data_IF_333128169716
#
_entry.id   IF_333128169716
#
_cell.length_a   1.000
_cell.length_b   1.000
_cell.length_c   1.000
_cell.angle_alpha   90.00
_cell.angle_beta   90.00
_cell.angle_gamma   90.00
#
_symmetry.space_group_name_H-M   'P 1'
#
loop_
_entity.id
_entity.type
_entity.pdbx_description
1 polymer ?
#
# COMPACT_ATOMS: atom_id res chain seq x y z
N UNK A 1 -34.87 5.61 -35.24
CA UNK A 1 -33.22 5.63 -35.28
C UNK A 1 -32.36 6.30 -34.70
N UNK A 2 -32.90 7.77 -34.91
CA UNK A 2 -31.89 8.70 -34.31
C UNK A 2 -31.77 8.39 -32.98
N UNK A 3 -33.05 8.56 -31.89
CA UNK A 3 -33.30 8.09 -30.42
C UNK A 3 -32.49 6.65 -30.04
N UNK A 4 -32.31 5.97 -30.86
CA UNK A 4 -31.76 4.24 -30.74
C UNK A 4 -30.30 4.75 -30.44
N UNK A 5 -29.80 5.24 -31.57
CA UNK A 5 -28.36 5.59 -31.50
C UNK A 5 -27.82 6.53 -30.14
N UNK A 6 -28.91 7.69 -29.91
CA UNK A 6 -28.72 8.83 -28.80
C UNK A 6 -28.86 8.11 -27.59
N UNK A 7 -29.38 6.91 -27.47
CA UNK A 7 -29.40 5.94 -26.13
C UNK A 7 -28.25 4.73 -25.81
N UNK A 8 -27.61 4.36 -26.93
CA UNK A 8 -26.71 3.72 -27.22
C UNK A 8 -25.49 4.57 -26.51
N UNK A 9 -25.24 6.10 -27.08
CA UNK A 9 -24.06 6.93 -26.80
C UNK A 9 -24.32 6.55 -24.83
N UNK A 10 -25.76 7.11 -25.22
CA UNK A 10 -25.51 7.81 -23.57
C UNK A 10 -25.39 6.49 -22.52
N UNK A 11 -25.59 5.33 -22.70
CA UNK A 11 -25.12 3.76 -21.86
C UNK A 11 -23.77 3.97 -21.81
N UNK A 12 -23.27 4.02 -23.21
CA UNK A 12 -21.58 3.90 -23.59
C UNK A 12 -20.91 5.17 -22.49
N UNK A 13 -21.48 6.40 -22.58
CA UNK A 13 -20.98 7.43 -21.51
C UNK A 13 -21.01 6.51 -20.16
N UNK A 14 -22.74 6.35 -19.48
CA UNK A 14 -22.61 6.27 -18.21
C UNK A 14 -21.67 4.80 -17.67
N UNK A 15 -21.77 4.14 -18.58
CA UNK A 15 -20.80 2.93 -18.44
C UNK A 15 -19.13 3.00 -18.51
N UNK A 16 -18.70 4.16 -19.42
CA UNK A 16 -17.33 4.91 -18.64
C UNK A 16 -17.11 5.51 -18.50
N UNK A 17 -17.76 6.06 -17.21
CA UNK A 17 -17.71 6.79 -15.83
C UNK A 17 -17.28 6.45 -15.28
N UNK A 18 -18.38 5.00 -14.87
CA UNK A 18 -18.79 4.16 -13.66
C UNK A 18 -17.25 3.11 -13.86
N UNK A 19 -16.46 2.85 -14.85
CA UNK A 19 -15.49 1.97 -15.24
C UNK A 19 -13.80 2.93 -14.57
N UNK A 20 -13.97 4.40 -15.27
CA UNK A 20 -13.40 5.40 -14.58
C UNK A 20 -13.00 5.77 -13.14
N UNK A 21 -14.38 5.76 -12.62
CA UNK A 21 -14.18 5.90 -11.09
C UNK A 21 -13.61 4.64 -10.56
N UNK A 22 -13.65 3.27 -10.96
CA UNK A 22 -14.09 2.10 -10.24
C UNK A 22 -11.82 1.75 -10.28
N UNK A 23 -12.02 2.01 -11.99
CA UNK A 23 -10.38 2.27 -11.66
C UNK A 23 -9.43 3.27 -11.10
N UNK A 24 -9.91 4.33 -11.28
CA UNK A 24 -9.42 4.92 -9.94
C UNK A 24 -9.03 4.89 -8.57
N UNK A 25 -10.03 4.77 -8.04
CA UNK A 25 -10.06 3.56 -6.87
C UNK A 25 -9.20 2.40 -6.83
N UNK A 26 -8.89 2.08 -7.55
CA UNK A 26 -8.33 0.49 -7.54
C UNK A 26 -6.59 1.32 -7.30
N UNK A 27 -6.40 2.11 -8.62
CA UNK A 27 -5.05 2.82 -8.73
C UNK A 27 -4.64 3.30 -7.59
N UNK A 28 -5.26 4.05 -6.58
CA UNK A 28 -4.75 4.89 -5.45
C UNK A 28 -4.51 3.63 -4.76
N UNK A 29 -5.50 2.49 -4.30
CA UNK A 29 -5.03 1.12 -3.03
C UNK A 29 -3.75 0.68 -3.85
N UNK A 30 -3.59 0.36 -5.20
CA UNK A 30 -2.65 -0.23 -5.26
C UNK A 30 -0.77 0.27 -5.11
N UNK A 31 -1.18 1.88 -5.33
CA UNK A 31 -0.34 2.78 -4.57
C UNK A 31 0.12 2.08 -3.76
N UNK A 32 -0.73 2.78 -2.81
CA UNK A 32 -0.81 3.10 -1.20
C UNK A 32 -0.08 1.69 -0.62
N UNK A 33 -0.22 0.59 -1.08
CA UNK A 33 -0.12 -0.82 -0.96
C UNK A 33 1.42 -1.26 -1.42
N UNK A 34 1.36 -0.47 -2.73
CA UNK A 34 2.93 -0.43 -3.02
C UNK A 34 4.25 0.12 -2.28
N UNK A 35 4.01 1.10 -1.75
CA UNK A 35 4.38 2.52 -0.95
C UNK A 35 4.52 1.43 0.68
N UNK A 36 3.59 0.76 1.20
CA UNK A 36 3.70 0.41 2.79
C UNK A 36 4.87 -1.27 2.34
N UNK A 37 4.81 -1.84 1.11
CA UNK A 37 5.48 -3.03 0.75
C UNK A 37 6.84 -2.42 1.33
N UNK A 38 7.17 -1.29 -0.18
CA UNK A 38 8.76 -0.96 -0.07
C UNK A 38 9.00 -0.20 1.12
N UNK A 39 8.36 0.41 2.03
CA UNK A 39 8.44 0.89 3.55
C UNK A 39 8.93 -0.44 4.40
N UNK A 40 7.85 -1.44 4.25
CA UNK A 40 8.05 -2.82 5.36
C UNK A 40 9.24 -3.22 4.84
N UNK A 41 9.82 -3.57 3.80
CA UNK A 41 11.08 -3.78 3.05
C UNK A 41 12.60 -2.93 3.43
N UNK A 42 12.25 -1.64 3.79
CA UNK A 42 13.08 -0.85 3.98
C UNK A 42 13.54 -0.68 5.37
N UNK A 43 12.59 -1.20 6.44
CA UNK A 43 12.49 -1.05 7.94
C UNK A 43 13.28 -2.64 8.36
N UNK A 44 12.43 -3.70 7.77
CA UNK A 44 13.42 -4.77 8.05
C UNK A 44 14.86 -5.09 7.14
N UNK A 45 15.23 -4.27 6.12
CA UNK A 45 16.50 -4.21 6.08
C UNK A 45 17.27 -3.36 6.74
N UNK A 46 16.86 -2.33 7.52
CA UNK A 46 17.36 -1.60 8.81
C UNK A 46 17.66 -2.13 9.76
N UNK A 47 16.40 -2.34 10.02
CA UNK A 47 16.38 -3.26 11.27
C UNK A 47 17.94 -4.12 11.30
N UNK A 48 18.11 -5.14 10.25
CA UNK A 48 18.84 -6.48 9.87
C UNK A 48 20.65 -5.41 9.60
N UNK A 49 20.48 -4.41 9.69
CA UNK A 49 22.19 -3.23 9.12
C UNK A 49 21.95 -3.07 10.27
N UNK A 50 21.42 -2.37 11.15
CA UNK A 50 21.64 -1.86 12.40
C UNK A 50 22.43 -0.33 12.36
N UNK A 51 22.32 -0.09 11.21
CA UNK A 51 22.92 1.29 10.88
C UNK A 51 21.58 2.60 10.91
N UNK A 52 20.58 2.14 10.56
CA UNK A 52 19.83 3.21 11.02
C UNK A 52 18.41 2.71 11.57
N UNK A 53 17.59 3.40 12.30
CA UNK A 53 16.50 3.48 13.50
C UNK A 53 15.24 2.81 12.14
N UNK A 54 15.04 1.79 12.28
CA UNK A 54 13.84 0.99 10.47
C UNK A 54 12.81 2.28 10.51
N UNK A 55 12.61 2.48 11.84
CA UNK A 55 10.74 3.46 11.67
C UNK A 55 11.40 4.63 11.28
N UNK A 56 12.33 5.41 11.20
CA UNK A 56 12.59 6.46 10.66
C UNK A 56 12.77 6.25 9.19
N UNK A 57 13.26 5.06 8.87
CA UNK A 57 13.78 4.75 7.23
C UNK A 57 12.28 4.13 6.72
N UNK A 58 11.90 3.75 6.85
CA UNK A 58 10.30 3.61 6.50
C UNK A 58 9.47 5.47 6.53
N UNK A 59 9.86 6.11 7.48
CA UNK A 59 9.22 7.56 7.34
C UNK A 59 9.62 8.29 6.14
N UNK A 60 10.64 8.12 5.82
CA UNK A 60 11.13 8.92 5.02
C UNK A 60 10.85 8.48 3.68
N UNK A 61 10.85 6.56 3.49
CA UNK A 61 10.38 6.48 1.92
C UNK A 61 8.96 6.98 2.04
N UNK A 62 8.20 6.87 2.99
CA UNK A 62 6.71 7.48 2.99
C UNK A 62 6.49 8.75 2.27
N UNK A 63 7.33 9.96 3.22
CA UNK A 63 7.31 11.28 2.66
C UNK A 63 7.87 11.55 1.60
N UNK A 64 9.08 10.61 1.27
CA UNK A 64 9.27 10.62 -0.41
C UNK A 64 8.24 10.59 -1.10
N UNK A 65 7.05 9.92 -0.86
CA UNK A 65 6.06 9.11 -1.31
C UNK A 65 5.07 10.40 -1.00
N UNK A 66 4.85 11.26 -0.29
CA UNK A 66 3.92 12.40 -0.45
C UNK A 66 2.78 12.03 1.19
N UNK A 67 3.35 10.69 1.34
CA UNK A 67 2.45 9.69 2.28
C UNK A 67 2.80 10.44 3.78
N UNK A 68 1.95 9.65 4.60
CA UNK A 68 2.19 9.65 6.18
C UNK A 68 2.32 8.45 6.85
N UNK A 69 3.42 7.80 8.22
CA UNK A 69 3.16 6.54 8.01
C UNK A 69 1.89 6.76 9.10
N UNK A 70 1.08 5.88 9.47
CA UNK A 70 -0.14 5.53 10.69
C UNK A 70 0.38 4.68 11.71
N UNK A 71 1.50 3.89 11.30
CA UNK A 71 2.16 3.17 12.43
C UNK A 71 3.51 2.47 11.73
N UNK A 72 4.40 2.41 12.68
CA UNK A 72 5.83 1.41 12.40
C UNK A 72 6.19 0.57 13.22
N UNK A 73 5.97 -0.25 13.62
CA UNK A 73 6.25 -1.25 14.64
C UNK A 73 7.22 -2.64 13.79
N UNK A 74 8.33 -2.74 15.19
CA UNK A 74 9.76 -3.87 14.54
C UNK A 74 9.60 -4.85 15.65
N UNK A 75 9.38 -5.90 15.22
CA UNK A 75 9.49 -6.93 16.05
C UNK A 75 10.98 -6.95 16.20
N UNK A 76 11.08 -8.36 17.70
CA UNK A 76 13.09 -8.39 18.35
C UNK A 76 13.38 -9.25 16.84
N UNK A 77 12.35 -10.47 16.25
CA UNK A 77 12.90 -10.73 14.85
C UNK A 77 13.45 -9.92 13.77
N UNK A 78 13.36 -8.95 13.86
CA UNK A 78 13.62 -8.35 12.50
C UNK A 78 12.41 -7.73 11.81
N UNK A 79 10.97 -8.22 12.06
CA UNK A 79 10.06 -8.38 11.29
C UNK A 79 9.64 -7.02 11.17
N UNK A 80 9.33 -6.56 10.79
CA UNK A 80 8.71 -4.38 10.38
C UNK A 80 7.33 -4.89 9.88
N UNK A 81 6.43 -4.11 10.40
CA UNK A 81 5.03 -3.85 10.19
C UNK A 81 4.71 -2.55 9.94
N UNK A 82 4.03 -1.80 8.76
CA UNK A 82 3.91 -0.44 8.39
C UNK A 82 3.25 -0.47 7.66
N UNK A 83 2.27 0.72 8.20
CA UNK A 83 1.00 0.87 7.88
C UNK A 83 0.73 3.04 7.13
N UNK A 84 0.43 2.64 5.90
CA UNK A 84 0.64 3.93 5.20
C UNK A 84 -0.97 5.01 4.72
N UNK A 85 -0.52 6.07 5.15
CA UNK A 85 -1.87 6.74 3.96
C UNK A 85 -0.88 7.67 2.88
N UNK A 86 -1.94 8.03 1.99
CA UNK A 86 -1.06 8.64 1.50
C UNK A 86 -1.85 9.78 1.07
N UNK A 87 -2.89 9.72 1.00
CA UNK A 87 -4.12 10.82 1.26
C UNK A 87 -4.84 11.14 2.12
N UNK A 88 -5.06 12.39 2.72
CA UNK A 88 -6.19 12.72 3.99
C UNK A 88 -7.25 12.13 3.67
N UNK A 89 -7.52 10.76 4.34
CA UNK A 89 -9.21 10.41 4.26
C UNK A 89 -8.87 9.24 3.11
N UNK A 90 -8.09 8.89 2.68
CA UNK A 90 -7.75 8.06 1.39
C UNK A 90 -7.77 6.69 1.83
N UNK A 91 -7.48 5.42 1.42
CA UNK A 91 -7.14 4.04 1.58
C UNK A 91 -5.81 3.99 2.92
N UNK A 92 -6.14 3.29 3.49
CA UNK A 92 -4.79 2.85 4.24
C UNK A 92 -3.99 1.79 3.86
N UNK A 93 -2.53 1.68 3.58
CA UNK A 93 -1.77 0.13 2.98
C UNK A 93 -1.09 -0.01 3.86
N UNK A 94 -1.26 -1.47 4.33
CA UNK A 94 -0.54 -1.62 5.67
C UNK A 94 0.18 -3.84 4.52
N UNK A 95 1.64 -3.22 5.15
CA UNK A 95 2.47 -4.26 4.72
C UNK A 95 3.19 -4.99 6.09
N UNK A 96 3.93 -5.95 5.58
CA UNK A 96 4.57 -6.67 6.95
C UNK A 96 5.96 -7.19 6.21
N UNK A 97 7.01 -6.97 6.42
CA UNK A 97 8.28 -8.00 5.78
C UNK A 97 9.90 -8.12 6.60
N UNK A 98 10.35 -9.19 6.68
CA UNK A 98 11.03 -9.52 7.53
C UNK A 98 11.68 -10.73 6.97
N UNK A 99 13.04 -11.41 7.76
CA UNK A 99 13.50 -12.52 7.71
C UNK A 99 12.90 -13.70 7.01
N UNK A 100 13.51 -14.77 6.12
CA UNK A 100 12.68 -15.52 5.89
C UNK A 100 12.42 -16.74 6.82
N UNK A 101 13.07 -16.97 7.99
CA UNK A 101 13.84 -17.58 8.41
C UNK A 101 12.29 -16.65 9.92
N UNK A 102 11.88 -16.19 9.88
CA UNK A 102 10.96 -15.63 10.72
C UNK A 102 9.74 -15.98 10.29
N UNK A 103 9.67 -16.16 8.67
CA UNK A 103 8.36 -16.41 7.76
C UNK A 103 7.77 -18.09 8.02
N UNK A 104 8.50 -18.99 8.48
CA UNK A 104 8.59 -20.43 8.59
C UNK A 104 7.99 -20.86 10.32
N UNK A 105 8.16 -19.88 11.64
CA UNK A 105 7.44 -19.87 12.14
C UNK A 105 5.64 -19.72 12.43
N UNK A 106 5.27 -18.99 11.72
CA UNK A 106 4.01 -18.53 11.29
C UNK A 106 2.81 -19.96 10.92
N UNK A 107 4.00 -20.75 9.87
CA UNK A 107 3.39 -22.27 9.90
C UNK A 107 3.50 -22.94 10.22
N UNK A 108 4.00 -23.21 11.68
CA UNK A 108 4.29 -24.00 12.87
C UNK A 108 3.61 -24.00 13.48
N UNK A 109 2.35 -22.89 13.91
CA UNK A 109 1.44 -22.95 15.11
C UNK A 109 0.18 -24.21 14.41
N UNK A 110 0.01 -25.40 15.13
CA UNK A 110 -1.04 -25.99 15.06
C UNK A 110 -2.32 -25.83 15.60
#
# INVERSE_FOLDING_TARGET
MTSVMAAIVAIGVALGSVLAMVIGNHIERVRVQGVADIAAVAAATAAQSDRFPPCQVATEVVERAKGVVGSCDVDAAGVASVIVRLDPGGPAGSARAGPQEAAGEVRARP
#
